data_IF_596403910867
#
_entry.id   IF_596403910867
#
_cell.length_a   1.000
_cell.length_b   1.000
_cell.length_c   1.000
_cell.angle_alpha   90.00
_cell.angle_beta   90.00
_cell.angle_gamma   90.00
#
_symmetry.space_group_name_H-M   'P 1'
#
loop_
_entity.id
_entity.type
_entity.pdbx_description
1 polymer ?
#
# COMPACT_ATOMS: atom_id res chain seq x y z
N UNK A 1 2.17 10.07 -11.18
CA UNK A 1 1.63 9.23 -12.55
C UNK A 1 0.48 8.02 -12.45
N UNK A 2 -0.30 8.27 -11.69
CA UNK A 2 -1.14 6.96 -11.16
C UNK A 2 -3.01 7.54 -11.37
N UNK A 3 -3.71 6.46 -11.89
CA UNK A 3 -5.24 6.75 -11.48
C UNK A 3 -5.97 6.00 -10.20
N UNK A 4 -6.39 7.08 -9.27
CA UNK A 4 -7.15 6.43 -8.01
C UNK A 4 -8.66 6.83 -8.41
N UNK A 5 -8.96 4.99 -8.45
CA UNK A 5 -10.54 4.86 -8.08
C UNK A 5 -10.90 5.34 -6.83
N UNK A 6 -11.56 6.20 -6.08
CA UNK A 6 -12.24 6.38 -4.95
C UNK A 6 -13.48 5.40 -4.82
N UNK A 7 -14.43 5.19 -5.56
CA UNK A 7 -14.95 4.23 -5.19
C UNK A 7 -14.47 3.13 -4.65
N UNK A 8 -13.44 2.34 -5.84
CA UNK A 8 -12.81 0.63 -5.91
C UNK A 8 -12.23 1.14 -5.11
N UNK A 9 -11.64 2.02 -4.11
CA UNK A 9 -10.28 2.40 -3.81
C UNK A 9 -9.06 1.44 -4.20
N UNK A 10 -8.92 1.36 -5.68
CA UNK A 10 -8.22 0.83 -6.68
C UNK A 10 -7.02 2.10 -6.76
N UNK A 11 -5.93 1.53 -7.49
CA UNK A 11 -4.62 2.35 -7.98
C UNK A 11 -4.00 1.94 -8.94
N UNK A 12 -4.02 2.55 -10.05
CA UNK A 12 -3.42 1.56 -11.26
C UNK A 12 -2.48 2.72 -11.87
N UNK A 13 -1.31 1.79 -12.34
CA UNK A 13 -0.28 2.79 -12.97
C UNK A 13 -0.90 3.22 -14.48
N UNK A 14 0.00 4.69 -14.49
CA UNK A 14 -0.44 5.20 -15.69
C UNK A 14 0.88 4.69 -16.17
N UNK A 15 0.92 4.70 -17.77
CA UNK A 15 1.92 4.08 -18.98
C UNK A 15 3.40 5.25 -18.42
N UNK A 16 3.36 6.42 -17.89
CA UNK A 16 3.93 7.12 -17.24
C UNK A 16 4.69 6.78 -16.16
N UNK A 17 3.55 6.35 -15.45
CA UNK A 17 3.98 5.38 -13.92
C UNK A 17 4.98 4.54 -13.86
N UNK A 18 4.69 3.33 -15.37
CA UNK A 18 5.57 2.29 -15.21
C UNK A 18 6.33 2.54 -15.80
N UNK A 19 6.63 3.50 -16.91
CA UNK A 19 8.05 3.84 -17.54
C UNK A 19 8.78 4.59 -16.41
N UNK A 20 8.09 5.40 -15.53
CA UNK A 20 9.34 5.81 -14.02
C UNK A 20 9.51 4.58 -13.20
N UNK A 21 8.41 3.31 -13.12
CA UNK A 21 9.07 2.29 -12.34
C UNK A 21 10.34 1.92 -12.63
N UNK A 22 10.02 1.37 -14.18
CA UNK A 22 10.80 1.05 -14.95
C UNK A 22 12.59 1.39 -14.66
N UNK A 23 12.48 2.84 -14.67
CA UNK A 23 14.01 2.90 -14.94
C UNK A 23 14.34 3.23 -13.55
N UNK A 24 13.49 3.45 -12.49
CA UNK A 24 13.75 3.11 -11.40
C UNK A 24 14.43 2.25 -10.87
N UNK A 25 13.82 0.94 -11.05
CA UNK A 25 13.79 -0.52 -11.10
C UNK A 25 15.12 -1.21 -11.89
N UNK A 26 15.33 -0.42 -13.04
CA UNK A 26 16.44 -0.74 -13.99
C UNK A 26 15.97 -1.82 -14.50
N UNK A 27 14.79 -1.90 -15.13
CA UNK A 27 14.34 -2.97 -15.61
C UNK A 27 13.32 -2.47 -17.03
N UNK A 28 12.97 -3.59 -17.83
CA UNK A 28 12.38 -3.51 -18.85
C UNK A 28 11.32 -3.48 -19.20
N UNK A 29 10.63 -4.02 -18.40
CA UNK A 29 8.97 -4.75 -18.39
C UNK A 29 8.46 -5.36 -16.95
N UNK A 30 7.73 -3.65 -16.37
CA UNK A 30 7.17 -3.97 -14.85
C UNK A 30 6.44 -5.24 -14.83
N UNK A 31 5.59 -5.59 -16.31
CA UNK A 31 4.52 -6.72 -16.31
C UNK A 31 5.01 -7.79 -16.66
N UNK A 32 6.43 -7.64 -16.57
CA UNK A 32 6.89 -9.34 -16.95
C UNK A 32 6.30 -10.52 -15.53
N UNK A 33 5.94 -11.56 -15.65
CA UNK A 33 6.29 -12.58 -14.77
C UNK A 33 7.00 -12.44 -14.16
N UNK A 34 8.42 -12.77 -14.04
CA UNK A 34 9.22 -12.35 -13.09
C UNK A 34 9.01 -11.19 -12.13
N UNK A 35 8.49 -10.04 -12.51
CA UNK A 35 8.27 -9.19 -11.94
C UNK A 35 6.96 -8.34 -11.10
N UNK A 36 6.00 -9.96 -11.22
CA UNK A 36 4.38 -9.73 -10.52
C UNK A 36 4.69 -9.32 -8.83
N UNK A 37 5.47 -9.72 -8.48
CA UNK A 37 5.68 -9.48 -7.06
C UNK A 37 6.27 -7.97 -6.48
N UNK A 38 7.07 -7.44 -7.67
CA UNK A 38 7.73 -6.22 -7.47
C UNK A 38 6.22 -4.99 -7.81
N UNK A 39 5.62 -5.08 -8.62
CA UNK A 39 4.30 -5.03 -9.13
C UNK A 39 2.99 -4.71 -7.94
N UNK A 40 3.30 -5.86 -7.27
CA UNK A 40 2.34 -5.93 -6.35
C UNK A 40 2.88 -5.07 -4.91
N UNK A 41 4.22 -5.04 -4.96
CA UNK A 41 4.61 -4.14 -3.40
C UNK A 41 4.05 -2.58 -4.42
N UNK A 42 4.78 -2.39 -5.26
CA UNK A 42 4.30 -0.87 -6.41
C UNK A 42 2.87 -0.70 -5.66
N UNK A 43 1.99 -1.42 -6.09
CA UNK A 43 0.40 -0.99 -5.97
C UNK A 43 0.30 -1.12 -4.97
N UNK A 44 0.58 -1.97 -3.69
CA UNK A 44 0.23 -1.59 -1.83
C UNK A 44 0.97 -0.40 -1.69
N UNK A 45 2.45 0.01 -1.82
CA UNK A 45 2.86 0.67 -1.73
C UNK A 45 1.60 2.18 -1.73
N UNK A 46 1.69 1.85 -2.94
CA UNK A 46 0.96 3.07 -3.43
C UNK A 46 -0.47 3.03 -2.57
N UNK A 47 -0.85 2.45 -2.50
CA UNK A 47 -2.58 2.45 -1.71
C UNK A 47 -1.84 2.58 -0.33
N UNK A 48 -1.12 2.47 0.18
CA UNK A 48 -0.56 2.57 1.48
C UNK A 48 -0.68 3.97 1.42
N UNK A 49 0.36 4.74 1.01
CA UNK A 49 0.21 6.10 0.73
C UNK A 49 -0.62 7.05 0.46
N UNK A 50 -1.29 6.45 -1.07
CA UNK A 50 -2.67 7.35 -1.08
C UNK A 50 -3.98 7.46 -0.95
N UNK A 51 -4.69 5.75 -0.17
CA UNK A 51 -5.89 5.72 -0.27
C UNK A 51 -6.09 5.32 1.31
N UNK A 52 -5.01 5.06 1.88
CA UNK A 52 -5.20 4.80 3.86
C UNK A 52 -4.46 6.11 4.41
N UNK A 53 -5.93 6.46 5.29
CA UNK A 53 -5.52 7.28 5.86
C UNK A 53 -4.94 7.10 7.59
N UNK A 54 -4.00 7.46 8.11
CA UNK A 54 -4.14 7.78 9.37
C UNK A 54 -4.62 8.42 10.56
N UNK A 55 -4.87 7.64 11.26
CA UNK A 55 -6.12 8.36 12.17
C UNK A 55 -7.23 8.29 11.61
N UNK A 56 -7.71 7.71 10.57
CA UNK A 56 -8.78 7.47 10.07
C UNK A 56 -9.31 5.63 9.46
N UNK A 57 -8.74 5.11 9.23
CA UNK A 57 -8.37 3.68 8.61
C UNK A 57 -7.23 3.19 9.47
N UNK A 58 -6.74 3.39 9.78
CA UNK A 58 -5.54 2.82 10.95
C UNK A 58 -4.92 4.17 12.19
N UNK A 59 -4.40 3.39 13.03
CA UNK A 59 -3.64 4.20 14.11
C UNK A 59 -2.32 3.27 14.13
N UNK A 60 -0.65 4.48 14.43
CA UNK A 60 0.12 3.59 14.41
C UNK A 60 0.08 4.08 16.31
N UNK A 61 0.67 2.24 16.99
CA UNK A 61 0.78 2.73 18.49
C UNK A 61 2.03 1.73 18.48
N UNK A 62 3.07 2.22 19.30
CA UNK A 62 4.03 1.12 19.80
C UNK A 62 4.74 0.43 18.68
N UNK A 63 5.30 1.37 17.62
CA UNK A 63 5.29 0.54 16.68
C UNK A 63 4.64 -0.31 15.69
N UNK A 64 3.29 -0.50 16.13
CA UNK A 64 2.77 -1.04 15.10
C UNK A 64 1.31 -0.74 14.26
N UNK A 65 1.00 -1.28 13.54
CA UNK A 65 -0.10 -0.48 12.53
C UNK A 65 -1.35 -1.50 13.37
N UNK A 66 -2.15 -0.55 13.79
CA UNK A 66 -3.72 -1.37 13.93
C UNK A 66 -5.06 -0.61 13.41
N UNK A 67 -5.45 -1.24 12.94
CA UNK A 67 -6.90 -1.42 12.14
C UNK A 67 -7.97 -0.45 13.11
N UNK A 68 -8.29 0.61 12.15
CA UNK A 68 -9.37 1.22 12.66
C UNK A 68 -10.48 0.88 12.55
N UNK A 69 -11.86 0.54 13.05
CA UNK A 69 -13.09 0.41 12.74
C UNK A 69 -13.73 1.78 12.39
N UNK A 70 -14.09 2.17 10.74
CA UNK A 70 -14.97 3.37 10.61
C UNK A 70 -16.08 3.66 11.30
N UNK A 71 -16.61 2.48 11.87
CA UNK A 71 -18.02 2.86 12.28
C UNK A 71 -18.10 3.19 13.26
N UNK A 72 -17.33 2.59 14.32
CA UNK A 72 -17.32 2.73 15.93
C UNK A 72 -16.15 3.80 16.20
N UNK A 73 -14.74 3.71 15.88
CA UNK A 73 -13.85 4.41 15.78
C UNK A 73 -12.27 3.60 16.68
N UNK A 74 -13.02 2.29 16.96
CA UNK A 74 -12.27 1.63 17.97
C UNK A 74 -11.07 0.80 16.97
N UNK A 75 -9.94 -0.05 17.94
CA UNK A 75 -9.06 -0.44 17.34
C UNK A 75 -9.41 -1.63 17.32
N UNK A 76 -9.02 -2.43 16.40
CA UNK A 76 -9.39 -3.76 15.89
C UNK A 76 -7.31 -5.02 16.27
N UNK A 77 -7.78 -4.91 17.31
CA UNK A 77 -6.26 -5.69 18.24
C UNK A 77 -6.34 -7.13 17.27
N UNK A 78 -5.16 -7.62 16.84
CA UNK A 78 -4.82 -8.57 16.16
C UNK A 78 -5.32 -8.72 14.57
N UNK A 79 -5.89 -8.18 14.03
CA UNK A 79 -6.20 -7.59 12.89
C UNK A 79 -5.41 -7.33 11.97
N UNK A 80 -5.18 -7.84 10.61
CA UNK A 80 -3.94 -7.24 9.45
C UNK A 80 -5.13 -6.96 8.35
N UNK A 81 -4.25 -5.84 8.24
CA UNK A 81 -4.60 -5.63 5.96
C UNK A 81 -3.86 -7.28 5.69
N UNK A 82 -4.66 -7.71 4.82
CA UNK A 82 -4.57 -8.81 3.62
C UNK A 82 -3.96 -8.10 2.35
N UNK A 83 -3.23 -9.61 1.78
CA UNK A 83 -2.36 -9.18 0.54
C UNK A 83 -1.54 -8.26 0.74
N UNK A 84 -0.53 -8.23 1.52
CA UNK A 84 1.14 -7.49 1.87
C UNK A 84 0.30 -6.15 2.01
N UNK A 85 -0.64 -5.38 1.90
CA UNK A 85 -0.96 -3.99 2.29
C UNK A 85 -0.59 -3.66 4.27
N UNK A 86 -0.80 -4.64 5.00
CA UNK A 86 -0.21 -4.48 5.79
C UNK A 86 1.19 -4.03 6.35
N UNK A 87 1.95 -5.13 5.62
CA UNK A 87 3.38 -4.47 5.99
C UNK A 87 3.66 -3.08 4.92
N UNK A 88 3.14 -3.20 3.96
CA UNK A 88 3.53 -1.69 2.97
C UNK A 88 3.05 -0.33 3.82
N UNK A 89 2.22 -0.77 4.75
CA UNK A 89 1.79 0.25 5.78
C UNK A 89 2.30 0.92 6.99
N UNK A 90 3.61 -1.04 7.70
CA UNK A 90 4.41 -0.25 8.14
C UNK A 90 5.96 0.23 7.68
N UNK A 91 5.97 -0.13 6.66
CA UNK A 91 7.14 0.36 5.80
C UNK A 91 6.62 2.18 5.25
N UNK A 92 5.68 1.86 5.56
CA UNK A 92 4.94 3.61 5.30
C UNK A 92 5.21 4.36 6.58
N UNK A 93 4.94 4.29 7.26
CA UNK A 93 5.10 4.47 8.97
C UNK A 93 6.44 4.79 9.45
N UNK A 94 7.20 3.59 8.96
CA UNK A 94 8.31 3.27 9.71
C UNK A 94 8.21 2.58 10.76
N UNK A 95 7.65 1.76 10.68
CA UNK A 95 7.51 0.83 11.98
C UNK A 95 8.38 -1.10 11.39
N UNK A 96 8.60 -1.16 12.43
CA UNK A 96 9.13 -2.37 12.16
C UNK A 96 8.31 -3.15 11.31
N UNK A 97 8.91 -4.25 10.62
CA UNK A 97 7.75 -4.97 9.84
C UNK A 97 8.15 -6.50 10.28
N UNK A 98 7.18 -7.28 10.74
CA UNK A 98 7.28 -8.20 11.11
C UNK A 98 7.52 -9.55 10.17
#
# INVERSE_FOLDING_TARGET
>A
HYIIDAESQSIELTEEGIKKAELFFHMNNLYSPQNCNLLHCIKNALKAYFIMARNKDYLVVEDQVLIVDQFTGRTLHGRQFGDGLHQALEAKEVCTIK
#
